data_IF_594791601259
#
_entry.id   IF_594791601259
#
_cell.length_a   1.000
_cell.length_b   1.000
_cell.length_c   1.000
_cell.angle_alpha   90.00
_cell.angle_beta   90.00
_cell.angle_gamma   90.00
#
_symmetry.space_group_name_H-M   'P 1'
#
loop_
_entity.id
_entity.type
_entity.pdbx_description
1 polymer ?
#
# COMPACT_ATOMS: atom_id res chain seq x y z
N UNK A 1 4.75 -14.50 -1.43
CA UNK A 1 4.56 -13.71 -2.15
C UNK A 1 3.48 -12.58 -1.44
N UNK A 2 2.17 -13.26 -1.41
CA UNK A 2 1.01 -12.27 -0.72
C UNK A 2 1.54 -11.86 0.65
N UNK A 3 1.58 -12.53 1.45
CA UNK A 3 2.75 -11.82 2.80
C UNK A 3 3.32 -10.41 2.45
N UNK A 4 4.51 -10.16 1.30
CA UNK A 4 5.03 -8.64 1.54
C UNK A 4 4.06 -8.04 0.69
N UNK A 5 3.33 -8.40 0.34
CA UNK A 5 1.95 -7.32 -0.35
C UNK A 5 1.24 -6.99 1.09
N UNK A 6 0.74 -7.88 1.96
CA UNK A 6 -0.30 -7.69 2.97
C UNK A 6 0.96 -6.64 4.06
N UNK A 7 1.89 -6.85 3.80
CA UNK A 7 3.18 -5.73 5.08
C UNK A 7 3.56 -4.53 4.30
N UNK A 8 3.37 -4.51 2.62
CA UNK A 8 3.08 -3.41 2.17
C UNK A 8 1.87 -2.61 2.23
N UNK A 9 0.89 -3.19 2.17
CA UNK A 9 -0.46 -2.76 2.10
C UNK A 9 -0.64 -1.97 3.91
N UNK A 10 -0.08 -2.92 4.95
CA UNK A 10 0.23 -2.42 6.23
C UNK A 10 0.63 -0.66 6.48
N UNK A 11 2.24 -0.96 5.79
CA UNK A 11 2.84 0.24 5.94
C UNK A 11 2.42 1.60 5.45
N UNK A 12 0.74 1.52 4.54
CA UNK A 12 0.17 2.39 4.09
C UNK A 12 -0.49 3.09 5.16
N UNK A 13 -0.69 2.77 6.26
CA UNK A 13 -1.16 3.40 7.29
C UNK A 13 -0.72 4.45 7.45
N UNK A 14 0.53 4.48 7.75
CA UNK A 14 1.65 5.59 8.26
C UNK A 14 1.69 6.65 7.25
N UNK A 15 1.06 6.64 6.21
CA UNK A 15 0.27 7.57 5.41
C UNK A 15 -0.53 8.63 5.86
N UNK A 16 -1.34 8.45 6.99
CA UNK A 16 -2.06 9.20 7.73
C UNK A 16 -1.99 10.42 8.08
N UNK A 17 -0.54 10.42 8.90
CA UNK A 17 0.08 11.57 9.76
C UNK A 17 1.33 11.61 8.89
N UNK A 18 1.84 12.81 8.17
CA UNK A 18 2.70 13.30 7.95
C UNK A 18 4.21 13.81 8.38
N UNK A 19 3.70 13.98 9.92
CA UNK A 19 4.60 14.59 10.97
C UNK A 19 5.32 13.40 11.43
N UNK A 20 5.23 12.33 11.14
CA UNK A 20 5.57 10.32 11.19
C UNK A 20 6.92 10.89 11.00
N UNK A 21 7.87 10.15 11.30
CA UNK A 21 9.35 9.60 10.95
C UNK A 21 8.99 8.89 9.98
N UNK A 22 7.84 7.66 10.01
CA UNK A 22 7.28 6.60 8.82
C UNK A 22 6.82 6.84 7.90
N UNK A 23 6.15 8.55 7.51
CA UNK A 23 5.97 8.56 5.94
C UNK A 23 6.12 8.87 5.02
N UNK A 24 7.63 9.30 5.22
CA UNK A 24 8.84 9.40 4.18
C UNK A 24 9.04 7.91 3.37
N UNK A 25 9.05 6.83 4.20
CA UNK A 25 8.97 5.59 3.72
C UNK A 25 7.79 5.17 3.84
N UNK A 26 7.22 5.28 3.70
CA UNK A 26 5.42 4.92 3.30
C UNK A 26 5.28 5.36 2.19
N UNK A 27 5.84 6.56 1.61
CA UNK A 27 5.75 7.16 0.60
C UNK A 27 6.29 6.08 -0.72
N UNK A 28 7.55 6.06 -0.07
CA UNK A 28 8.69 5.46 -0.99
C UNK A 28 8.48 3.84 -1.05
N UNK A 29 7.94 3.43 -0.24
CA UNK A 29 7.45 2.03 -0.36
C UNK A 29 6.41 1.80 -1.82
N UNK A 30 5.15 2.95 -1.60
CA UNK A 30 3.75 3.63 -2.45
C UNK A 30 4.23 3.52 -3.78
N UNK A 31 5.51 4.72 -3.94
CA UNK A 31 6.15 4.75 -5.00
C UNK A 31 7.08 3.69 -5.59
N UNK A 32 7.29 2.61 -5.28
CA UNK A 32 8.14 1.08 -5.67
C UNK A 32 6.89 0.74 -6.23
N UNK A 33 5.76 0.22 -5.32
CA UNK A 33 4.38 -0.11 -5.70
C UNK A 33 4.27 0.05 -7.62
N UNK A 34 3.85 1.73 -7.22
CA UNK A 34 3.37 2.31 -8.44
C UNK A 34 4.97 2.18 -9.93
N UNK A 35 5.81 2.61 -9.40
CA UNK A 35 6.83 2.17 -10.62
C UNK A 35 6.69 1.13 -10.88
N UNK A 36 6.84 -0.12 -10.36
CA UNK A 36 6.94 -1.45 -11.13
C UNK A 36 5.36 -2.48 -11.37
N UNK A 37 4.64 -1.41 -10.89
CA UNK A 37 3.56 -1.73 -11.26
C UNK A 37 2.68 -3.20 -10.06
N UNK A 38 3.11 -3.02 -9.09
CA UNK A 38 3.22 -4.61 -8.57
C UNK A 38 1.14 -4.85 -8.31
N UNK A 39 0.57 -3.93 -8.43
CA UNK A 39 -0.72 -4.00 -8.89
C UNK A 39 -1.71 -4.76 -10.10
N UNK A 40 -0.44 -5.18 -10.69
CA UNK A 40 -0.85 -5.97 -11.92
C UNK A 40 -0.52 -7.38 -11.03
N UNK A 41 0.60 -7.88 -10.61
CA UNK A 41 0.91 -9.24 -10.11
C UNK A 41 0.06 -9.65 -9.02
N UNK A 42 0.06 -8.28 -8.31
CA UNK A 42 -1.35 -8.98 -7.06
C UNK A 42 -2.70 -9.22 -7.82
N UNK A 43 -3.23 -8.83 -9.01
CA UNK A 43 -4.07 -9.50 -9.95
C UNK A 43 -4.08 -10.89 -10.25
N UNK A 44 -3.07 -10.83 -11.03
CA UNK A 44 -2.45 -12.01 -11.88
C UNK A 44 -2.54 -13.16 -10.74
N UNK A 45 -2.19 -12.80 -9.44
CA UNK A 45 -2.21 -13.83 -8.21
C UNK A 45 -3.25 -13.96 -7.35
N UNK A 46 -4.29 -13.12 -8.03
CA UNK A 46 -5.93 -12.80 -7.31
C UNK A 46 -5.59 -12.39 -5.84
N UNK A 47 -4.88 -11.80 -5.83
CA UNK A 47 -4.92 -10.77 -4.20
C UNK A 47 -5.87 -9.75 -3.98
N UNK A 48 -7.32 -10.33 -4.75
CA UNK A 48 -8.18 -9.24 -4.23
C UNK A 48 -8.45 -8.77 -3.44
N UNK A 49 -8.85 -9.14 -1.75
CA UNK A 49 -9.03 -8.76 -0.41
C UNK A 49 -7.53 -7.88 -0.13
N UNK A 50 -6.53 -8.62 -0.41
CA UNK A 50 -5.53 -7.20 0.11
C UNK A 50 -5.62 -6.25 -0.99
N UNK A 51 -5.90 -6.29 -2.43
CA UNK A 51 -6.07 -4.74 -2.94
C UNK A 51 -7.41 -3.88 -2.25
N UNK A 52 -8.41 -4.41 -2.07
CA UNK A 52 -9.34 -4.02 -1.31
C UNK A 52 -9.20 -3.52 -0.36
N UNK A 53 -8.18 -3.93 0.96
CA UNK A 53 -7.86 -3.49 1.43
C UNK A 53 -7.23 -1.92 1.73
N UNK A 54 -6.57 -2.30 0.66
CA UNK A 54 -5.37 -1.02 0.06
C UNK A 54 -5.95 -0.04 0.02
N UNK A 55 -7.08 0.16 -1.11
CA UNK A 55 -7.72 0.99 -1.08
C UNK A 55 -8.70 1.78 0.06
N UNK A 56 -9.11 0.84 0.77
CA UNK A 56 -9.92 1.46 1.68
C UNK A 56 -9.38 2.12 2.83
N UNK A 57 -7.92 1.71 2.89
CA UNK A 57 -6.72 2.72 3.69
C UNK A 57 -6.59 4.02 2.51
N UNK A 58 -6.34 3.53 1.91
CA UNK A 58 -6.33 5.24 0.95
C UNK A 58 -7.35 6.38 1.33
N UNK A 59 -8.85 5.57 0.87
CA UNK A 59 -10.11 6.50 1.20
C UNK A 59 -9.96 6.72 2.26
N UNK A 60 -9.66 6.05 3.49
CA UNK A 60 -9.38 6.77 4.99
C UNK A 60 -8.90 7.83 4.90
N UNK A 61 -7.64 7.69 4.56
CA UNK A 61 -6.64 8.72 4.51
C UNK A 61 -6.74 10.06 3.70
N UNK A 62 -7.69 9.96 2.64
CA UNK A 62 -7.81 11.18 2.21
C UNK A 62 -9.20 12.02 3.08
N UNK A 63 -9.75 11.76 3.42
CA UNK A 63 -11.08 12.14 4.53
C UNK A 63 -10.17 13.63 5.01
#
# INVERSE_FOLDING_TARGET
MTEIFRLTVASFENLSDMRSPCYSKAVSILKSVATYRWCLVMLDLECDRIIIDMFQLFLNVIR
#
